data_IF_496401185038
#
_entry.id   IF_496401185038
#
_cell.length_a   1.000
_cell.length_b   1.000
_cell.length_c   1.000
_cell.angle_alpha   90.00
_cell.angle_beta   90.00
_cell.angle_gamma   90.00
#
_symmetry.space_group_name_H-M   'P 1'
#
loop_
_entity.id
_entity.type
_entity.pdbx_description
1 polymer ?
#
# COMPACT_ATOMS: atom_id res chain seq x y z
N UNK A 1 7.45 3.04 -13.19
CA UNK A 1 7.48 2.10 -12.09
C UNK A 1 6.21 2.79 -11.42
N UNK A 2 5.13 1.71 -11.16
CA UNK A 2 3.92 2.55 -10.42
C UNK A 2 3.50 1.23 -8.76
N UNK A 3 4.20 2.11 -7.83
CA UNK A 3 3.98 1.63 -6.55
C UNK A 3 2.46 2.12 -5.86
N UNK A 4 1.52 0.91 -6.48
CA UNK A 4 0.06 1.57 -5.51
C UNK A 4 0.14 0.56 -4.46
N UNK A 5 0.70 0.81 -2.81
CA UNK A 5 0.47 0.05 -1.94
C UNK A 5 -1.11 -0.39 -1.31
N UNK A 6 -2.03 1.16 -1.76
CA UNK A 6 -2.99 1.12 -1.25
C UNK A 6 -4.35 1.63 -2.40
N UNK A 7 -5.39 1.70 -2.36
CA UNK A 7 -6.28 2.36 -3.54
C UNK A 7 -6.04 3.51 -3.65
N UNK A 8 -5.98 4.31 -4.70
CA UNK A 8 -5.81 5.89 -4.64
C UNK A 8 -7.33 6.48 -4.63
N UNK A 9 -6.61 7.67 -3.79
CA UNK A 9 -7.82 8.78 -3.58
C UNK A 9 -8.43 8.98 -5.03
N UNK A 10 -9.94 9.05 -4.96
CA UNK A 10 -10.26 10.05 -6.71
C UNK A 10 -11.02 11.27 -5.96
N UNK A 11 -10.61 12.29 -6.70
CA UNK A 11 -11.08 13.45 -6.42
C UNK A 11 -12.00 13.58 -7.73
N UNK A 12 -13.09 14.32 -7.85
CA UNK A 12 -13.47 14.95 -9.12
C UNK A 12 -13.00 16.18 -9.75
N UNK A 13 -12.69 15.68 -10.81
CA UNK A 13 -12.04 16.62 -11.62
C UNK A 13 -12.76 18.62 -11.45
N UNK A 14 -14.08 18.25 -12.16
CA UNK A 14 -15.14 19.05 -12.77
C UNK A 14 -15.31 19.96 -11.22
N UNK A 15 -15.52 19.25 -9.91
CA UNK A 15 -15.58 20.20 -8.95
C UNK A 15 -14.46 20.95 -8.31
N UNK A 16 -13.52 19.99 -8.71
CA UNK A 16 -12.06 21.15 -8.38
C UNK A 16 -12.02 21.83 -9.07
N UNK A 17 -11.91 21.91 -10.49
CA UNK A 17 -11.97 22.83 -11.40
C UNK A 17 -13.07 24.39 -11.01
N UNK A 18 -14.19 24.18 -10.73
CA UNK A 18 -14.74 25.03 -10.25
C UNK A 18 -14.66 25.41 -8.78
N UNK A 19 -14.06 24.61 -8.06
CA UNK A 19 -13.62 25.40 -6.69
C UNK A 19 -12.40 26.38 -6.69
N UNK A 20 -11.40 26.23 -8.17
CA UNK A 20 -10.49 27.13 -8.47
C UNK A 20 -10.85 28.20 -8.90
N UNK A 21 -12.07 28.23 -9.90
CA UNK A 21 -12.43 29.57 -10.89
C UNK A 21 -13.65 30.12 -9.51
N UNK A 22 -13.75 29.48 -8.48
CA UNK A 22 -15.01 30.47 -7.62
C UNK A 22 -14.28 31.24 -6.50
N UNK A 23 -12.92 31.07 -6.28
CA UNK A 23 -11.26 31.23 -5.03
C UNK A 23 -10.79 32.01 -6.20
N UNK A 24 -10.61 32.18 -7.28
CA UNK A 24 -9.27 32.69 -8.06
C UNK A 24 -8.05 32.16 -7.78
N UNK A 25 -7.82 30.51 -7.34
CA UNK A 25 -6.52 30.02 -6.95
C UNK A 25 -6.41 28.55 -8.01
N UNK A 26 -4.98 28.24 -7.39
CA UNK A 26 -4.99 26.73 -8.30
C UNK A 26 -4.97 25.42 -7.20
N UNK A 27 -5.01 24.84 -7.45
CA UNK A 27 -5.43 23.21 -7.33
C UNK A 27 -4.14 23.24 -6.14
N UNK A 28 -2.63 23.99 -6.42
CA UNK A 28 -2.12 24.06 -5.78
C UNK A 28 -2.33 24.70 -4.19
N UNK A 29 -3.16 25.83 -4.29
CA UNK A 29 -3.42 26.56 -3.22
C UNK A 29 -4.49 25.95 -1.81
N UNK A 30 -5.21 24.57 -2.89
CA UNK A 30 -6.51 23.77 -2.17
C UNK A 30 -5.92 22.23 -1.80
N UNK A 31 -5.02 21.43 -2.65
CA UNK A 31 -4.34 20.64 -1.93
C UNK A 31 -3.17 20.37 -1.41
N UNK A 32 -3.14 19.30 -0.07
CA UNK A 32 -2.03 19.51 0.75
C UNK A 32 -1.13 17.80 0.63
N UNK A 33 -0.24 18.18 -0.08
CA UNK A 33 0.33 16.54 -0.10
C UNK A 33 0.99 16.44 1.23
N UNK A 34 0.39 15.33 2.47
CA UNK A 34 0.93 14.75 3.22
C UNK A 34 1.67 13.48 3.07
N UNK A 35 2.78 13.11 3.45
CA UNK A 35 3.43 11.54 3.53
C UNK A 35 2.80 11.41 4.72
N UNK A 36 2.10 10.21 4.97
CA UNK A 36 1.83 9.55 5.76
C UNK A 36 2.65 8.40 5.78
N UNK A 37 3.31 8.26 7.38
CA UNK A 37 4.02 6.71 7.25
C UNK A 37 2.92 6.36 7.45
N UNK A 38 2.57 4.87 7.20
CA UNK A 38 1.44 3.70 7.31
C UNK A 38 2.79 3.20 7.63
N UNK A 39 2.40 2.78 9.80
CA UNK A 39 2.90 1.94 10.00
C UNK A 39 1.92 0.76 9.71
N UNK A 40 2.48 0.19 9.00
CA UNK A 40 1.49 -1.81 8.95
C UNK A 40 1.98 -1.78 10.38
N UNK A 41 0.80 -2.28 10.70
CA UNK A 41 0.78 -3.44 12.32
C UNK A 41 1.58 -4.00 11.94
N UNK A 42 2.28 -4.83 11.78
CA UNK A 42 2.54 -6.22 11.73
C UNK A 42 1.93 -6.96 13.23
N UNK A 43 0.88 -7.40 11.52
CA UNK A 43 0.45 -8.64 11.77
C UNK A 43 1.44 -9.73 12.47
N UNK A 44 1.74 -9.84 13.86
CA UNK A 44 2.82 -11.02 14.21
C UNK A 44 1.52 -12.00 14.08
N UNK A 45 1.98 -13.32 13.64
CA UNK A 45 1.07 -13.97 13.61
C UNK A 45 1.19 -14.58 14.81
N UNK A 46 0.14 -14.24 15.62
CA UNK A 46 -0.61 -14.43 16.90
C UNK A 46 -1.71 -15.64 16.66
N UNK A 47 -1.54 -16.58 16.86
CA UNK A 47 -2.64 -17.82 17.32
C UNK A 47 -3.99 -17.88 16.47
N UNK A 48 -4.62 -16.97 15.46
CA UNK A 48 -5.63 -16.94 15.24
C UNK A 48 -6.06 -17.73 13.83
N UNK A 49 -4.50 -18.45 13.47
CA UNK A 49 -4.69 -19.30 11.83
C UNK A 49 -4.93 -20.79 12.48
N UNK A 50 -5.77 -21.40 11.67
CA UNK A 50 -5.53 -22.98 12.17
C UNK A 50 -4.10 -23.11 12.27
N UNK A 51 -3.68 -23.32 13.77
CA UNK A 51 -2.40 -23.69 14.32
C UNK A 51 -1.72 -25.23 13.76
N UNK A 52 -0.87 -24.60 13.09
CA UNK A 52 -0.03 -25.94 12.47
C UNK A 52 0.09 -27.16 13.39
N UNK A 53 0.20 -26.83 14.79
CA UNK A 53 0.79 -27.89 16.37
C UNK A 53 1.58 -27.88 16.42
N UNK A 54 2.14 -28.39 16.83
CA UNK A 54 4.22 -28.76 16.81
C UNK A 54 5.08 -28.15 15.93
N UNK A 55 4.34 -28.56 14.70
CA UNK A 55 5.20 -28.62 13.49
C UNK A 55 5.96 -26.93 13.58
N UNK A 56 7.53 -26.88 13.13
CA UNK A 56 7.89 -25.99 13.53
C UNK A 56 8.54 -25.58 11.94
N UNK A 57 8.82 -24.78 11.01
CA UNK A 57 9.25 -24.22 9.88
C UNK A 57 10.17 -24.88 9.99
N UNK A 58 10.33 -26.31 8.86
CA UNK A 58 12.56 -26.68 8.51
C UNK A 58 12.54 -25.52 7.62
N UNK A 59 14.04 -25.33 7.72
CA UNK A 59 14.67 -23.99 6.33
C UNK A 59 14.42 -24.80 5.12
N UNK A 60 13.96 -24.08 4.24
CA UNK A 60 13.69 -23.94 2.32
C UNK A 60 15.15 -24.05 2.24
N UNK A 61 15.52 -25.00 1.39
CA UNK A 61 16.79 -24.48 0.64
C UNK A 61 16.05 -24.13 -1.40
N UNK A 62 16.27 -23.26 -1.50
CA UNK A 62 16.07 -22.53 -2.14
C UNK A 62 16.92 -23.12 -3.95
N UNK A 63 16.12 -23.38 -4.95
CA UNK A 63 16.87 -24.01 -6.17
C UNK A 63 16.44 -23.33 -7.40
N UNK A 64 17.02 -23.01 -8.19
CA UNK A 64 16.89 -22.36 -9.52
C UNK A 64 16.55 -23.35 -10.68
N UNK A 65 15.21 -23.35 -11.59
CA UNK A 65 14.27 -23.62 -11.85
C UNK A 65 14.87 -24.70 -13.21
N UNK A 66 16.42 -24.08 -13.35
CA UNK A 66 17.03 -24.79 -14.66
C UNK A 66 18.50 -25.05 -14.11
N UNK A 67 19.25 -25.38 -12.99
CA UNK A 67 20.90 -25.90 -12.76
C UNK A 67 20.67 -27.36 -12.55
N UNK A 68 20.96 -28.21 -13.63
CA UNK A 68 21.30 -29.47 -14.16
C UNK A 68 22.22 -29.95 -12.83
N UNK A 69 21.63 -31.36 -12.04
CA UNK A 69 22.98 -32.04 -11.32
C UNK A 69 23.99 -31.93 -11.40
#
# INVERSE_FOLDING_TARGET
HRLVTKPPQRVNIELLAALCDILGCTAADLLEFRIEEVRELRHVAGDTGPGIGELRPIRATIRRPHEPQ
#
